data_IF_596764763702
#
_entry.id   IF_596764763702
#
_cell.length_a   1.000
_cell.length_b   1.000
_cell.length_c   1.000
_cell.angle_alpha   90.00
_cell.angle_beta   90.00
_cell.angle_gamma   90.00
#
_symmetry.space_group_name_H-M   'P 1'
#
loop_
_entity.id
_entity.type
_entity.pdbx_description
1 polymer ?
#
# COMPACT_ATOMS: atom_id res chain seq x y z
N UNK A 1 11.35 -33.38 -23.21
CA UNK A 1 11.13 -31.78 -22.38
C UNK A 1 10.12 -31.99 -22.16
N UNK A 2 10.13 -31.91 -20.43
CA UNK A 2 8.86 -31.45 -19.34
C UNK A 2 9.09 -29.46 -19.31
N UNK A 3 8.37 -29.29 -20.01
CA UNK A 3 8.22 -27.69 -19.61
C UNK A 3 7.22 -27.66 -18.30
N UNK A 4 7.55 -27.82 -16.94
CA UNK A 4 6.76 -27.22 -15.98
C UNK A 4 7.75 -26.23 -15.20
N UNK A 5 7.38 -24.88 -15.17
CA UNK A 5 6.69 -24.27 -13.67
C UNK A 5 5.85 -22.91 -13.89
N UNK A 6 5.34 -22.73 -14.45
CA UNK A 6 3.72 -22.09 -14.41
C UNK A 6 3.39 -22.21 -12.76
N UNK A 7 2.81 -23.05 -11.67
CA UNK A 7 2.38 -22.55 -10.71
C UNK A 7 2.95 -21.90 -9.87
N UNK A 8 4.35 -22.75 -9.66
CA UNK A 8 5.17 -21.58 -8.33
C UNK A 8 5.42 -20.31 -8.60
N UNK A 9 5.34 -19.56 -9.74
CA UNK A 9 5.26 -18.20 -9.90
C UNK A 9 3.46 -17.49 -9.51
N UNK A 10 2.37 -18.35 -9.66
CA UNK A 10 1.16 -18.14 -9.21
C UNK A 10 1.05 -18.26 -8.25
N UNK A 11 1.35 -19.23 -7.63
CA UNK A 11 1.52 -19.30 -6.25
C UNK A 11 2.61 -18.30 -5.54
N UNK A 12 3.74 -17.92 -5.73
CA UNK A 12 4.33 -16.61 -5.42
C UNK A 12 3.79 -15.55 -5.38
N UNK A 13 3.33 -14.78 -6.21
CA UNK A 13 2.20 -14.06 -6.94
C UNK A 13 1.26 -13.69 -5.61
N UNK A 14 0.39 -14.97 -5.62
CA UNK A 14 -0.83 -14.79 -4.74
C UNK A 14 -0.24 -14.61 -3.19
N UNK A 15 1.20 -15.31 -2.88
CA UNK A 15 1.51 -15.42 -1.52
C UNK A 15 2.13 -13.52 -1.24
N UNK A 16 2.45 -13.16 -2.42
CA UNK A 16 2.93 -11.88 -1.85
C UNK A 16 1.96 -10.79 -2.10
N UNK A 17 1.16 -10.86 -2.80
CA UNK A 17 -0.31 -10.35 -2.81
C UNK A 17 -0.67 -10.06 -1.60
N UNK A 18 -1.47 -11.74 -1.04
CA UNK A 18 -1.74 -11.67 0.85
C UNK A 18 -1.05 -11.14 1.62
N UNK A 19 0.68 -11.13 1.36
CA UNK A 19 1.12 -10.20 2.24
C UNK A 19 1.40 -9.19 2.67
N UNK A 20 1.13 -8.32 0.88
CA UNK A 20 1.41 -6.60 1.17
C UNK A 20 -0.06 -6.29 1.31
N UNK A 21 -1.20 -7.00 1.13
CA UNK A 21 -2.74 -6.53 1.10
C UNK A 21 -3.00 -6.56 2.53
N UNK A 22 -2.56 -7.95 3.43
CA UNK A 22 -2.29 -7.73 4.84
C UNK A 22 -2.06 -7.01 5.72
N UNK A 23 -0.58 -6.33 5.48
CA UNK A 23 0.39 -5.23 6.05
C UNK A 23 0.01 -4.14 5.90
N UNK A 24 -0.96 -3.73 3.95
CA UNK A 24 -1.32 -2.54 4.13
C UNK A 24 -2.36 -2.22 4.80
N UNK A 25 -3.22 -3.53 4.63
CA UNK A 25 -4.55 -2.74 5.18
C UNK A 25 -4.11 -2.84 6.80
N UNK A 26 -3.91 -3.56 7.83
CA UNK A 26 -3.49 -3.07 9.65
C UNK A 26 -2.62 -2.23 9.73
N UNK A 27 -1.45 -1.78 8.41
CA UNK A 27 -0.39 -0.52 9.19
C UNK A 27 -1.32 0.52 8.07
N UNK A 28 -2.11 0.61 7.60
CA UNK A 28 -3.19 1.74 7.36
C UNK A 28 -4.23 2.08 8.55
N UNK A 29 -4.31 1.55 9.08
CA UNK A 29 -5.74 2.05 10.30
C UNK A 29 -4.40 2.49 11.44
N UNK A 30 -3.27 1.33 12.11
CA UNK A 30 -2.35 2.07 12.86
C UNK A 30 -1.40 3.35 12.26
N UNK A 31 -0.76 3.90 11.16
CA UNK A 31 -0.63 4.79 10.88
C UNK A 31 -1.79 6.05 10.87
N UNK A 32 -2.79 5.70 10.83
CA UNK A 32 -3.88 7.07 10.55
C UNK A 32 -4.57 7.22 11.95
N UNK A 33 -4.11 6.07 13.23
CA UNK A 33 -4.65 6.87 14.19
C UNK A 33 -3.58 6.94 15.59
N UNK A 34 -2.27 6.28 15.41
CA UNK A 34 -0.97 6.29 15.95
C UNK A 34 0.27 7.42 15.66
N UNK A 35 0.41 7.38 14.23
CA UNK A 35 1.10 8.36 13.72
C UNK A 35 0.82 9.42 12.92
N UNK A 36 -0.67 9.61 13.01
CA UNK A 36 -1.00 10.91 12.31
C UNK A 36 -1.26 12.15 13.82
N UNK A 37 -0.53 13.20 12.91
CA UNK A 37 -0.93 14.18 14.29
C UNK A 37 -2.45 14.98 14.14
N UNK A 38 -3.08 14.71 15.01
CA UNK A 38 -4.25 15.32 15.38
C UNK A 38 -4.87 16.44 14.72
N UNK A 39 -4.22 16.89 14.31
CA UNK A 39 -3.52 18.50 13.56
C UNK A 39 -4.16 18.63 12.08
N UNK A 40 -3.19 17.23 11.32
CA UNK A 40 -3.06 17.14 10.18
C UNK A 40 -4.67 16.14 10.02
N UNK A 41 -5.19 15.60 10.60
CA UNK A 41 -6.31 14.98 10.83
C UNK A 41 -7.58 15.65 10.61
N UNK A 42 -7.45 16.79 11.24
CA UNK A 42 -8.53 17.82 11.31
C UNK A 42 -8.36 18.71 9.82
N UNK A 43 -7.28 19.40 9.07
CA UNK A 43 -6.71 20.45 8.28
C UNK A 43 -6.79 19.41 7.15
N UNK A 44 -6.54 18.23 6.80
CA UNK A 44 -6.32 17.63 5.88
C UNK A 44 -7.64 17.84 4.30
N UNK A 45 -8.69 17.94 4.89
CA UNK A 45 -9.88 18.25 4.36
C UNK A 45 -9.86 19.84 3.73
N UNK A 46 -9.24 20.55 4.41
CA UNK A 46 -9.72 22.08 3.95
C UNK A 46 -9.34 22.23 2.20
N UNK A 47 -10.14 22.89 1.85
CA UNK A 47 -10.01 23.72 0.50
C UNK A 47 -10.62 25.17 0.37
N UNK A 48 -10.24 25.58 -0.72
CA UNK A 48 -10.71 27.15 -1.10
C UNK A 48 -9.80 27.85 -0.90
N UNK A 49 -10.04 29.37 -1.22
CA UNK A 49 -9.18 30.64 -1.00
C UNK A 49 -9.21 31.51 0.45
N UNK A 50 -10.25 30.75 1.21
CA UNK A 50 -10.92 31.44 2.39
C UNK A 50 -9.78 32.01 3.52
N UNK A 51 -9.22 32.81 4.01
CA UNK A 51 -8.59 32.92 5.15
C UNK A 51 -8.89 32.10 6.40
N UNK A 52 -8.05 30.93 6.46
CA UNK A 52 -8.38 30.70 7.82
C UNK A 52 -7.16 30.52 8.67
N UNK A 53 -6.98 30.23 9.91
CA UNK A 53 -5.99 30.20 10.95
C UNK A 53 -5.35 28.54 10.45
N UNK A 54 -4.03 28.57 10.15
CA UNK A 54 -3.60 27.24 10.38
C UNK A 54 -3.14 26.65 11.24
N UNK A 55 -3.17 26.81 12.63
CA UNK A 55 -3.34 26.35 13.70
C UNK A 55 -4.57 25.53 14.08
N UNK A 56 -5.53 25.75 13.65
CA UNK A 56 -6.92 24.92 13.49
C UNK A 56 -8.15 25.32 12.48
N UNK A 57 -7.30 25.73 11.38
CA UNK A 57 -8.37 25.69 10.19
C UNK A 57 -9.91 26.83 10.44
N UNK A 58 -9.63 27.16 11.86
CA UNK A 58 -11.12 28.01 11.56
C UNK A 58 -10.73 29.36 10.57
N UNK A 59 -12.24 29.92 10.48
CA UNK A 59 -11.80 31.05 9.14
C UNK A 59 -11.71 32.35 9.76
N UNK A 60 -10.81 33.36 9.58
CA UNK A 60 -10.75 34.50 9.97
C UNK A 60 -12.18 35.29 10.22
N UNK A 61 -12.98 35.25 9.54
CA UNK A 61 -14.46 35.80 9.64
C UNK A 61 -15.03 35.83 11.43
N UNK A 62 -15.26 34.17 11.22
CA UNK A 62 -15.25 34.21 12.61
C UNK A 62 -15.23 34.18 13.71
N UNK A 63 -13.49 34.68 14.32
CA UNK A 63 -13.21 35.55 14.95
C UNK A 63 -13.15 36.82 15.25
N UNK A 64 -13.37 37.37 16.56
CA UNK A 64 -13.40 38.68 16.66
C UNK A 64 -11.70 39.13 16.54
N UNK A 65 -11.50 40.07 15.94
CA UNK A 65 -9.87 40.41 15.90
C UNK A 65 -8.84 38.78 15.77
N UNK A 66 -8.18 40.04 15.08
CA UNK A 66 -6.66 38.62 14.51
C UNK A 66 -6.06 37.86 15.89
N UNK A 67 -5.64 36.86 16.21
CA UNK A 67 -5.02 36.02 16.65
C UNK A 67 -3.61 36.86 16.85
N UNK A 68 -3.06 36.49 17.76
CA UNK A 68 -1.61 37.05 18.38
C UNK A 68 -0.61 36.22 17.78
N UNK A 69 0.58 36.39 16.70
CA UNK A 69 1.09 35.40 16.35
C UNK A 69 1.04 34.58 14.87
N UNK A 70 0.08 34.93 14.58
CA UNK A 70 -1.12 33.62 13.68
C UNK A 70 -0.61 34.62 12.20
N UNK A 71 -0.37 34.29 11.03
CA UNK A 71 -0.83 35.39 9.58
C UNK A 71 -1.71 33.92 9.13
N UNK A 72 -3.25 34.70 8.76
CA UNK A 72 -3.60 33.70 7.93
C UNK A 72 -3.48 33.21 6.89
N UNK A 73 -4.00 32.12 6.46
CA UNK A 73 -3.82 31.65 5.26
C UNK A 73 -4.32 30.96 4.18
N UNK A 74 -4.40 30.86 3.17
CA UNK A 74 -5.72 29.86 2.52
C UNK A 74 -5.95 28.99 2.82
N UNK A 75 -7.08 28.26 2.77
CA UNK A 75 -7.33 27.05 3.50
C UNK A 75 -7.12 25.87 2.40
N UNK A 76 -7.03 26.24 1.39
CA UNK A 76 -6.04 24.96 0.50
C UNK A 76 -4.55 24.69 0.94
N UNK A 77 -3.87 25.79 1.19
CA UNK A 77 -2.47 25.97 1.43
C UNK A 77 -2.32 25.39 2.68
N UNK A 78 -3.39 25.49 3.83
CA UNK A 78 -3.44 24.43 5.02
C UNK A 78 -3.93 22.74 4.65
N UNK A 79 -4.59 23.26 3.60
CA UNK A 79 -5.08 21.37 3.42
C UNK A 79 -4.07 20.62 2.50
N UNK A 80 -3.25 21.06 2.08
CA UNK A 80 -2.41 20.20 1.35
C UNK A 80 -1.05 20.49 2.00
N UNK A 81 -0.82 20.98 3.28
CA UNK A 81 0.56 20.98 3.84
C UNK A 81 0.19 19.86 5.08
N UNK A 82 -1.33 19.91 5.62
CA UNK A 82 -1.77 18.54 6.41
C UNK A 82 -1.82 17.36 5.62
N UNK A 83 -2.70 17.52 4.36
CA UNK A 83 -2.07 15.96 3.80
C UNK A 83 -0.97 15.10 3.14
N UNK A 84 0.09 16.40 2.90
CA UNK A 84 1.20 15.95 2.70
C UNK A 84 2.01 15.86 3.91
N UNK A 85 1.88 16.41 5.04
CA UNK A 85 2.67 16.02 6.25
C UNK A 85 2.16 14.58 6.25
N UNK A 86 0.63 14.42 6.64
CA UNK A 86 0.32 12.55 6.70
C UNK A 86 0.11 11.95 6.15
N UNK A 87 0.45 12.31 4.98
CA UNK A 87 0.91 11.34 3.75
C UNK A 87 2.78 10.89 3.82
N UNK A 88 3.66 11.63 3.82
CA UNK A 88 4.62 11.84 4.70
C UNK A 88 4.74 10.35 5.58
N UNK A 89 4.72 10.87 7.14
CA UNK A 89 4.24 10.27 8.26
C UNK A 89 3.77 8.48 7.54
N UNK A 90 2.89 8.24 6.86
CA UNK A 90 2.06 6.94 6.45
C UNK A 90 3.07 6.10 5.32
N UNK A 91 3.88 7.01 4.52
CA UNK A 91 4.67 6.62 3.70
C UNK A 91 5.77 5.98 4.15
N UNK A 92 6.18 6.64 5.43
CA UNK A 92 7.61 6.21 6.24
C UNK A 92 6.70 4.91 6.97
N UNK A 93 6.01 4.99 7.46
CA UNK A 93 5.10 3.93 8.16
C UNK A 93 5.53 2.47 7.42
N UNK A 94 4.53 2.44 6.34
CA UNK A 94 4.52 1.51 5.74
C UNK A 94 5.28 0.96 4.94
N UNK A 95 6.47 1.77 4.65
CA UNK A 95 7.60 1.42 3.86
C UNK A 95 8.14 0.48 4.98
N UNK A 96 8.41 1.05 6.44
CA UNK A 96 9.34 0.08 7.77
C UNK A 96 8.42 -0.99 7.37
N UNK A 97 6.86 -0.86 7.45
CA UNK A 97 6.19 -2.29 7.81
C UNK A 97 6.24 -3.24 6.46
N UNK A 98 6.28 -2.65 5.36
CA UNK A 98 6.03 -3.70 4.36
C UNK A 98 7.79 -4.47 4.01
N UNK A 99 9.06 -3.73 4.96
CA UNK A 99 10.21 -3.96 4.56
C UNK A 99 9.98 -5.14 5.75
N UNK A 100 10.13 -5.17 6.64
CA UNK A 100 9.93 -6.02 8.13
C UNK A 100 9.11 -7.22 7.32
N UNK A 101 7.95 -7.12 6.54
CA UNK A 101 7.14 -8.42 6.45
C UNK A 101 7.67 -8.98 5.93
N UNK A 102 8.44 -8.23 4.37
CA UNK A 102 8.82 -8.93 3.27
C UNK A 102 10.40 -9.64 3.77
N UNK A 103 11.14 -9.27 4.85
CA UNK A 103 12.46 -9.55 5.24
C UNK A 103 11.73 -11.18 5.98
N UNK A 104 10.93 -10.84 6.89
CA UNK A 104 10.43 -12.06 7.60
C UNK A 104 9.81 -13.52 6.87
N UNK A 105 9.30 -13.21 5.76
CA UNK A 105 8.95 -14.14 4.99
C UNK A 105 9.82 -14.26 4.19
N UNK A 106 10.82 -14.11 4.14
CA UNK A 106 11.95 -14.23 2.90
C UNK A 106 11.22 -14.18 1.58
N UNK A 107 10.52 -12.75 1.03
CA UNK A 107 10.21 -12.50 0.36
C UNK A 107 11.57 -11.47 -0.46
N UNK A 108 12.17 -11.38 -1.38
CA UNK A 108 12.94 -10.70 -2.06
C UNK A 108 12.02 -9.69 -3.33
N UNK A 109 11.43 -8.45 -3.00
CA UNK A 109 11.27 -7.75 -3.91
C UNK A 109 12.27 -6.61 -4.44
N UNK A 110 12.11 -6.80 -5.95
CA UNK A 110 12.62 -5.64 -6.86
C UNK A 110 12.25 -3.95 -5.84
N UNK A 111 13.39 -3.12 -6.13
CA UNK A 111 13.03 -2.02 -5.27
C UNK A 111 12.21 -0.76 -6.39
N UNK A 112 12.29 -1.54 -7.74
CA UNK A 112 11.30 -0.84 -8.54
C UNK A 112 9.48 -1.30 -8.35
N UNK A 113 9.36 -2.37 -8.17
CA UNK A 113 8.29 -3.21 -8.14
C UNK A 113 7.56 -2.28 -6.29
N UNK A 114 8.40 -2.09 -5.46
CA UNK A 114 8.21 -1.51 -4.30
C UNK A 114 7.83 0.07 -4.55
N UNK A 115 8.53 0.83 -5.36
CA UNK A 115 7.98 2.09 -5.57
C UNK A 115 7.29 2.55 -6.29
N UNK A 116 6.94 1.79 -7.37
CA UNK A 116 5.73 1.64 -7.92
C UNK A 116 4.02 1.46 -7.20
N UNK A 117 4.16 0.51 -6.15
CA UNK A 117 3.32 -0.06 -5.48
C UNK A 117 3.13 1.70 -4.11
N UNK A 118 4.18 1.92 -3.92
CA UNK A 118 4.25 2.85 -3.21
C UNK A 118 3.90 4.45 -4.04
N UNK A 119 4.13 4.78 -4.89
CA UNK A 119 3.40 5.89 -5.63
C UNK A 119 1.94 5.95 -5.66
N UNK A 120 1.60 4.32 -6.69
CA UNK A 120 0.55 4.66 -6.48
C UNK A 120 -0.67 4.76 -5.21
N UNK A 121 -0.29 3.54 -4.01
CA UNK A 121 -0.71 3.96 -2.85
C UNK A 121 -0.43 5.48 -2.28
N UNK A 122 0.29 5.85 -1.76
CA UNK A 122 0.59 7.71 -1.65
C UNK A 122 -0.09 8.79 -2.20
N UNK A 123 0.06 7.94 -3.71
CA UNK A 123 -0.51 9.54 -4.34
C UNK A 123 -1.80 9.82 -4.28
N UNK A 124 -2.95 7.90 -4.41
CA UNK A 124 -4.21 8.11 -3.87
C UNK A 124 -4.83 8.62 -2.62
N UNK A 125 -3.44 8.15 -1.91
CA UNK A 125 -4.20 8.83 0.03
C UNK A 125 -3.83 10.10 -0.37
N UNK A 126 -2.94 10.29 -0.60
CA UNK A 126 -3.12 12.21 -0.84
C UNK A 126 -4.06 12.67 -1.42
N UNK A 127 -4.74 12.07 -2.81
CA UNK A 127 -6.00 12.53 -3.47
C UNK A 127 -6.72 12.70 -2.49
N UNK A 128 -7.48 11.33 -1.89
CA UNK A 128 -8.32 10.76 -1.05
C UNK A 128 -8.75 11.66 0.10
N UNK A 129 -7.57 11.77 0.71
CA UNK A 129 -7.63 12.79 1.79
C UNK A 129 -7.27 13.98 1.85
N UNK A 130 -7.43 14.89 0.76
CA UNK A 130 -8.02 15.92 0.34
C UNK A 130 -9.39 15.83 0.19
N UNK A 131 -10.47 14.75 0.06
CA UNK A 131 -12.19 14.51 0.34
C UNK A 131 -12.49 15.01 -1.25
N UNK A 132 -12.12 16.16 -1.65
CA UNK A 132 -13.04 16.64 -3.00
C UNK A 132 -13.36 15.51 -4.05
N UNK A 133 -11.86 14.70 -4.23
CA UNK A 133 -12.26 13.54 -5.16
C UNK A 133 -12.91 12.66 -4.38
N UNK A 134 -13.19 11.86 -3.19
CA UNK A 134 -14.18 11.19 -2.51
C UNK A 134 -15.53 11.67 -2.57
N UNK A 135 -15.91 12.78 -2.36
CA UNK A 135 -17.42 13.55 -2.23
C UNK A 135 -17.72 13.43 -3.53
N UNK A 136 -16.75 13.92 -4.58
CA UNK A 136 -16.96 13.93 -6.25
C UNK A 136 -17.61 12.16 -6.18
N UNK A 137 -17.16 11.20 -6.41
CA UNK A 137 -16.83 9.75 -6.21
C UNK A 137 -18.27 9.17 -5.29
N UNK A 138 -18.39 9.93 -4.31
CA UNK A 138 -19.50 9.28 -3.90
C UNK A 138 -20.93 9.89 -4.36
N UNK A 139 -21.34 10.99 -4.95
CA UNK A 139 -22.17 11.44 -5.79
C UNK A 139 -22.23 11.00 -6.47
N UNK A 140 -21.71 10.17 -7.51
CA UNK A 140 -21.51 9.53 -8.86
C UNK A 140 -21.61 8.05 -8.85
N UNK A 141 -21.29 7.68 -7.25
CA UNK A 141 -21.79 6.03 -7.08
C UNK A 141 -22.89 6.07 -6.48
N UNK A 142 -24.09 5.69 -6.83
CA UNK A 142 -24.94 5.61 -6.24
C UNK A 142 -25.48 6.57 -4.82
N UNK A 143 -25.58 7.62 -5.30
CA UNK A 143 -25.76 8.73 -4.58
C UNK A 143 -25.53 8.46 -2.99
N UNK A 144 -24.19 8.69 -2.58
CA UNK A 144 -24.03 8.29 -0.99
C UNK A 144 -23.95 9.28 -0.62
N UNK A 145 -23.99 10.84 -1.29
CA UNK A 145 -24.29 11.89 -0.59
C UNK A 145 -25.05 11.83 0.42
N UNK A 146 -26.93 11.00 -0.03
CA UNK A 146 -27.48 11.01 0.87
C UNK A 146 -27.00 10.11 2.30
N UNK A 147 -26.15 9.25 1.73
CA UNK A 147 -25.32 8.17 3.10
C UNK A 147 -24.17 8.91 3.89
N UNK A 148 -23.95 10.34 3.40
CA UNK A 148 -23.22 10.98 4.32
C UNK A 148 -24.08 11.57 4.93
N UNK A 149 -25.22 12.53 4.51
CA UNK A 149 -26.13 13.86 4.90
C UNK A 149 -26.70 12.82 6.26
N UNK A 150 -26.96 11.81 6.40
CA UNK A 150 -27.20 11.03 7.22
C UNK A 150 -27.21 10.16 8.58
N UNK A 151 -25.89 9.67 8.06
CA UNK A 151 -24.89 8.64 9.21
C UNK A 151 -23.35 9.72 9.62
N UNK A 152 -24.33 10.57 10.52
CA UNK A 152 -23.08 11.58 11.02
C UNK A 152 -22.77 11.31 12.72
N UNK A 153 -22.62 11.80 13.46
CA UNK A 153 -22.24 11.23 14.76
C UNK A 153 -22.18 12.45 15.41
N UNK A 154 -23.18 12.72 16.79
CA UNK A 154 -22.97 13.68 17.58
C UNK A 154 -22.33 12.71 19.14
N UNK A 155 -20.99 13.64 19.20
CA UNK A 155 -19.99 12.89 20.13
C UNK A 155 -20.43 13.85 21.60
N UNK A 156 -21.12 15.14 22.30
CA UNK A 156 -21.16 15.67 22.91
C UNK A 156 -22.67 16.42 22.60
N UNK A 157 -23.55 16.34 23.96
CA UNK A 157 -24.58 17.49 24.04
C UNK A 157 -24.34 18.59 23.57
N UNK A 158 -25.33 18.97 22.48
CA UNK A 158 -25.59 20.38 22.34
C UNK A 158 -24.72 20.88 21.82
N UNK A 159 -23.84 20.14 20.92
CA UNK A 159 -22.85 20.15 20.16
C UNK A 159 -23.34 19.95 18.35
N UNK A 160 -22.47 20.76 17.69
CA UNK A 160 -23.28 19.85 15.92
C UNK A 160 -22.64 18.60 15.58
N UNK A 161 -23.12 18.22 14.73
CA UNK A 161 -22.59 16.81 14.72
C UNK A 161 -21.84 17.01 13.92
N UNK A 162 -20.58 15.52 13.95
CA UNK A 162 -19.33 15.48 13.48
C UNK A 162 -19.81 15.09 12.32
N UNK A 163 -19.13 15.23 11.19
CA UNK A 163 -19.48 14.55 9.61
C UNK A 163 -18.35 14.09 8.89
N UNK A 164 -17.28 13.87 9.94
CA UNK A 164 -16.17 13.35 8.99
C UNK A 164 -15.08 12.73 10.25
N UNK A 165 -15.61 12.78 11.35
CA UNK A 165 -14.36 11.82 12.02
C UNK A 165 -14.74 10.35 12.32
N UNK A 166 -14.16 9.35 13.24
CA UNK A 166 -14.56 7.94 13.36
C UNK A 166 -15.78 7.73 13.41
N UNK A 167 -16.67 7.32 12.88
CA UNK A 167 -18.17 6.81 12.89
C UNK A 167 -19.11 7.19 12.11
N UNK A 168 -18.68 8.41 11.61
CA UNK A 168 -19.72 8.46 10.43
C UNK A 168 -19.37 8.20 9.13
N UNK A 169 -20.55 8.73 8.14
CA UNK A 169 -20.37 7.87 6.66
C UNK A 169 -19.22 7.97 6.26
N UNK A 170 -18.45 9.44 6.29
CA UNK A 170 -17.45 9.82 5.19
C UNK A 170 -16.38 9.28 5.24
N UNK A 171 -16.39 9.15 7.04
CA UNK A 171 -15.28 8.43 7.45
C UNK A 171 -14.84 7.34 6.73
N UNK A 172 -16.20 6.04 7.15
CA UNK A 172 -16.14 5.07 6.66
C UNK A 172 -15.88 4.88 5.23
N UNK A 173 -16.52 5.93 4.13
CA UNK A 173 -16.09 5.78 2.73
C UNK A 173 -14.74 6.05 2.71
N UNK A 174 -13.90 7.11 3.45
CA UNK A 174 -12.77 7.09 3.22
C UNK A 174 -12.13 5.75 3.57
N UNK A 175 -11.96 5.16 5.00
CA UNK A 175 -11.32 4.30 5.21
C UNK A 175 -11.23 3.32 4.05
N UNK A 176 -12.88 3.03 3.34
CA UNK A 176 -12.98 1.48 2.36
C UNK A 176 -12.58 1.76 0.82
N UNK A 177 -12.33 3.30 0.87
CA UNK A 177 -11.79 3.63 -0.76
C UNK A 177 -10.25 3.34 -0.22
N UNK A 178 -9.48 3.86 0.47
CA UNK A 178 -7.76 3.59 0.90
C UNK A 178 -7.72 2.35 0.72
N UNK A 179 -8.12 1.47 1.38
CA UNK A 179 -8.26 -0.01 1.77
C UNK A 179 -8.28 -0.90 0.05
N UNK A 180 -9.00 -0.27 -0.46
CA UNK A 180 -9.63 -0.87 -1.71
C UNK A 180 -8.41 -0.21 -2.51
N UNK A 181 -7.92 0.57 -2.70
CA UNK A 181 -6.70 1.35 -3.18
C UNK A 181 -5.12 0.63 -2.46
N UNK A 182 -5.28 0.62 -1.77
CA UNK A 182 -3.81 -0.47 -0.74
C UNK A 182 -4.20 -2.01 -1.33
N UNK A 183 -5.54 -2.82 -1.83
CA UNK A 183 -5.55 -3.56 -2.46
C UNK A 183 -4.85 -3.65 -4.02
N UNK A 184 -5.20 -2.69 -5.36
CA UNK A 184 -5.06 -2.30 -6.48
C UNK A 184 -3.50 -2.08 -6.16
N UNK A 185 -2.59 -1.60 -5.46
CA UNK A 185 -1.29 -0.98 -5.06
C UNK A 185 -0.41 -2.36 -4.73
N UNK A 186 -0.90 -3.19 -3.87
CA UNK A 186 -0.40 -4.80 -3.35
C UNK A 186 -0.38 -5.47 -4.78
N UNK A 187 -1.54 -5.50 -5.64
CA UNK A 187 -1.76 -6.29 -6.65
C UNK A 187 -0.79 -6.34 -7.61
N UNK A 188 -0.65 -4.84 -8.05
CA UNK A 188 0.17 -4.08 -8.91
C UNK A 188 1.76 -4.21 -8.52
N UNK A 189 2.13 -4.35 -7.45
CA UNK A 189 3.62 -4.59 -6.57
C UNK A 189 3.95 -5.98 -6.83
N UNK A 190 2.76 -7.04 -6.23
CA UNK A 190 3.24 -8.27 -6.68
C UNK A 190 3.41 -8.73 -7.78
N UNK A 191 2.25 -8.43 -8.90
CA UNK A 191 2.92 -8.23 -10.05
C UNK A 191 3.74 -8.11 -10.89
N UNK A 192 5.06 -7.02 -10.49
CA UNK A 192 5.89 -6.36 -10.75
C UNK A 192 6.86 -7.16 -10.10
N UNK A 193 7.03 -7.54 -9.25
CA UNK A 193 8.18 -8.14 -8.42
C UNK A 193 8.44 -9.56 -8.49
N UNK A 194 6.86 -10.40 -9.50
CA UNK A 194 7.58 -11.92 -9.96
C UNK A 194 7.42 -11.82 -11.31
N UNK A 195 8.65 -11.48 -12.02
CA UNK A 195 8.70 -11.21 -13.67
C UNK A 195 8.14 -12.50 -14.04
N UNK A 196 7.12 -11.82 -15.50
CA UNK A 196 6.59 -12.89 -16.56
C UNK A 196 7.85 -13.74 -17.09
N UNK A 197 7.32 -14.95 -18.18
CA UNK A 197 8.79 -15.24 -18.81
C UNK A 197 9.15 -15.08 -19.69
N UNK A 198 9.96 -14.35 -19.54
CA UNK A 198 11.03 -14.29 -20.76
C UNK A 198 10.65 -14.88 -22.23
N UNK A 199 9.81 -13.81 -22.88
CA UNK A 199 9.97 -14.62 -24.42
C UNK A 199 11.06 -14.82 -24.75
N UNK A 200 11.63 -15.72 -25.12
CA UNK A 200 12.87 -15.91 -25.80
C UNK A 200 12.79 -15.00 -27.07
N UNK A 201 13.86 -13.98 -27.22
CA UNK A 201 13.91 -13.13 -28.56
C UNK A 201 14.01 -14.32 -29.75
N UNK A 202 13.00 -13.65 -31.03
CA UNK A 202 13.14 -14.48 -31.95
C UNK A 202 14.52 -14.12 -32.52
N UNK A 203 15.50 -15.23 -32.46
CA UNK A 203 17.05 -15.18 -32.44
C UNK A 203 18.21 -15.73 -31.88
N UNK A 204 17.82 -15.98 -30.91
CA UNK A 204 18.38 -16.87 -29.45
C UNK A 204 18.94 -17.62 -29.76
N UNK A 205 20.01 -18.22 -30.25
CA UNK A 205 20.24 -19.25 -31.11
C UNK A 205 20.41 -20.65 -30.50
N UNK A 206 19.97 -21.78 -31.83
CA UNK A 206 19.38 -22.82 -31.29
C UNK A 206 20.74 -23.00 -30.28
N UNK A 207 20.62 -23.89 -29.08
CA UNK A 207 21.87 -25.02 -28.65
C UNK A 207 22.21 -26.09 -29.82
N UNK A 208 23.45 -25.89 -30.05
CA UNK A 208 23.95 -26.96 -30.68
C UNK A 208 23.98 -28.24 -30.17
N UNK A 209 23.24 -29.21 -30.73
CA UNK A 209 22.70 -30.81 -30.52
C UNK A 209 23.85 -30.81 -29.42
N UNK A 210 23.76 -31.40 -28.04
CA UNK A 210 24.79 -31.85 -27.10
C UNK A 210 25.17 -32.96 -27.82
N UNK A 211 26.73 -32.98 -27.75
CA UNK A 211 27.82 -34.06 -28.39
C UNK A 211 27.13 -35.01 -28.15
N UNK A 212 26.95 -36.69 -28.68
CA UNK A 212 26.58 -37.83 -28.62
C UNK A 212 27.09 -38.29 -27.31
N UNK A 213 26.04 -38.86 -26.66
CA UNK A 213 26.43 -39.45 -25.30
C UNK A 213 27.75 -40.69 -25.46
N UNK A 214 29.12 -40.74 -25.55
CA UNK A 214 29.81 -42.08 -25.65
C UNK A 214 29.13 -42.93 -24.97
N UNK A 215 29.12 -43.71 -25.43
CA UNK A 215 28.23 -45.09 -25.04
C UNK A 215 29.92 -45.93 -24.50
N UNK A 216 29.54 -46.15 -23.31
CA UNK A 216 30.90 -46.95 -22.40
C UNK A 216 31.28 -48.00 -22.66
N UNK A 217 32.22 -48.18 -23.22
CA UNK A 217 33.02 -49.71 -23.25
C UNK A 217 32.63 -51.06 -22.28
N UNK A 218 32.34 -51.78 -23.02
CA UNK A 218 31.83 -53.03 -22.46
C UNK A 218 33.22 -53.55 -21.88
N UNK A 219 34.00 -53.54 -20.74
CA UNK A 219 35.17 -54.24 -20.29
C UNK A 219 35.42 -53.89 -18.54
N UNK A 220 35.18 -54.74 -17.65
CA UNK A 220 35.30 -54.96 -16.56
C UNK A 220 34.92 -55.82 -15.34
N UNK A 221 34.32 -56.76 -15.56
CA UNK A 221 34.12 -57.55 -14.10
C UNK A 221 35.29 -57.38 -13.73
N UNK A 222 35.49 -57.15 -12.43
CA UNK A 222 36.27 -57.58 -10.84
C UNK A 222 35.50 -57.22 -9.96
N UNK A 223 34.85 -58.52 -9.39
CA UNK A 223 34.47 -58.50 -8.07
C UNK A 223 35.10 -57.46 -7.22
N UNK A 224 34.63 -56.85 -6.05
CA UNK A 224 34.84 -57.54 -4.53
C UNK A 224 34.27 -57.04 -3.46
N UNK A 225 33.75 -57.93 -2.68
CA UNK A 225 32.76 -57.66 -1.79
C UNK A 225 33.95 -57.00 -0.65
N UNK A 226 33.06 -55.97 0.52
CA UNK A 226 33.80 -55.44 1.66
C UNK A 226 33.04 -54.37 2.04
N UNK A 227 31.91 -55.34 3.21
CA UNK A 227 32.24 -54.92 4.24
C UNK A 227 32.03 -53.55 5.17
N UNK A 228 31.54 -53.39 6.31
CA UNK A 228 31.56 -51.90 7.45
C UNK A 228 31.09 -50.97 7.17
N UNK A 229 30.04 -50.57 8.58
CA UNK A 229 30.12 -50.38 9.36
C UNK A 229 30.51 -48.91 9.37
N UNK A 230 29.83 -47.84 10.24
CA UNK A 230 29.45 -47.65 11.22
C UNK A 230 28.46 -46.21 11.17
N UNK A 231 27.57 -46.39 12.28
CA UNK A 231 27.12 -45.56 12.52
C UNK A 231 27.43 -44.44 13.68
N UNK A 232 27.88 -43.06 13.62
CA UNK A 232 27.40 -42.32 14.91
C UNK A 232 26.58 -40.81 14.42
N UNK A 233 25.60 -40.90 15.77
CA UNK A 233 25.22 -39.44 16.21
C UNK A 233 26.04 -38.49 17.02
N UNK A 234 25.80 -37.63 16.74
CA UNK A 234 26.45 -36.32 17.77
C UNK A 234 25.16 -35.25 17.45
#
# INVERSE_FOLDING_TARGET
MTTQPTPDRVVARIALFGALASAFHGAHLWADHWLQRPKDAVLKGLHGDELVYPSDGTLVCEVEGPREGEVPVPACVVGRRATTSHVLTYAAGQLVVTEAVARTLGMRSPWRARLVGAAINFGTHWIIDRRRFLLWLAQRVNHKDTFISYATVMRKPDTPPDTSGPGTALYDLDQGLHKALGIVAAAVTARLAVPGPRRRRRGDPCESPAPPLQQPRPGGTTDIFGEGVEWRRG
#
